data_IF_060524353017
#
_entry.id   IF_060524353017
#
_cell.length_a   1.000
_cell.length_b   1.000
_cell.length_c   1.000
_cell.angle_alpha   90.00
_cell.angle_beta   90.00
_cell.angle_gamma   90.00
#
_symmetry.space_group_name_H-M   'P 1'
#
loop_
_entity.id
_entity.type
_entity.pdbx_description
1 polymer ?
#
# COMPACT_ATOMS: atom_id res chain seq x y z
N UNK A 1 23.14 0.73 33.39
CA UNK A 1 21.82 0.49 33.29
C UNK A 1 21.70 0.04 32.11
N UNK A 2 21.28 -1.46 31.86
CA UNK A 2 21.69 -2.66 30.59
C UNK A 2 21.29 -1.86 29.89
N UNK A 3 22.13 -1.91 28.51
CA UNK A 3 21.08 -1.33 27.43
C UNK A 3 20.15 -2.37 26.36
N UNK A 4 18.86 -1.99 27.02
CA UNK A 4 17.55 -3.46 26.64
C UNK A 4 18.26 -3.79 24.88
N UNK A 5 18.62 -4.80 24.19
CA UNK A 5 19.01 -5.39 22.92
C UNK A 5 17.25 -5.30 22.49
N UNK A 6 16.86 -4.17 22.13
CA UNK A 6 15.52 -4.73 20.74
C UNK A 6 15.98 -5.27 19.99
N UNK A 7 15.54 -6.32 19.49
CA UNK A 7 15.56 -7.51 18.40
C UNK A 7 14.47 -6.44 17.14
N UNK A 8 15.54 -6.10 16.28
CA UNK A 8 14.55 -5.32 15.23
C UNK A 8 13.45 -5.80 14.55
N UNK A 9 13.37 -7.24 14.69
CA UNK A 9 12.34 -8.30 13.95
C UNK A 9 11.31 -8.22 15.09
N UNK A 10 11.51 -8.12 15.68
CA UNK A 10 9.70 -8.24 17.21
C UNK A 10 9.33 -7.13 16.84
N UNK A 11 10.04 -5.69 16.71
CA UNK A 11 9.63 -4.57 16.63
C UNK A 11 9.22 -3.97 15.04
N UNK A 12 9.30 -4.57 14.24
CA UNK A 12 8.77 -4.52 12.57
C UNK A 12 7.88 -5.35 13.21
N UNK A 13 7.48 -6.66 13.34
CA UNK A 13 6.25 -7.86 13.78
C UNK A 13 5.44 -7.15 14.51
N UNK A 14 5.66 -5.99 15.33
CA UNK A 14 4.12 -5.45 15.89
C UNK A 14 4.05 -4.52 15.14
N UNK A 15 4.70 -3.42 14.20
CA UNK A 15 4.26 -2.46 13.57
C UNK A 15 3.40 -3.20 12.26
N UNK A 16 3.77 -4.54 11.88
CA UNK A 16 2.83 -4.88 10.45
C UNK A 16 1.93 -5.98 10.87
N UNK A 17 1.09 -6.08 12.15
CA UNK A 17 0.18 -6.47 12.82
C UNK A 17 -0.94 -5.40 13.08
N UNK A 18 0.04 -3.69 13.34
CA UNK A 18 -0.92 -3.00 13.18
C UNK A 18 -1.61 -2.81 11.54
N UNK A 19 -0.80 -2.99 10.81
CA UNK A 19 -1.01 -2.68 9.16
C UNK A 19 -2.38 -4.14 8.86
N UNK A 20 -2.18 -5.15 9.14
CA UNK A 20 -3.17 -6.34 9.51
C UNK A 20 -4.32 -5.84 9.84
N UNK A 21 -4.34 -5.40 11.10
CA UNK A 21 -5.39 -4.38 11.95
C UNK A 21 -6.19 -3.50 10.70
N UNK A 22 -5.34 -2.81 10.55
CA UNK A 22 -6.26 -1.28 9.46
C UNK A 22 -6.40 -2.36 8.09
N UNK A 23 -5.82 -2.73 7.36
CA UNK A 23 -6.21 -4.20 6.40
C UNK A 23 -7.59 -4.53 6.53
N UNK A 24 -7.70 -5.30 7.95
CA UNK A 24 -9.07 -5.61 8.38
C UNK A 24 -10.56 -4.73 8.47
N UNK A 25 -9.81 -3.43 9.06
CA UNK A 25 -10.74 -2.57 9.31
C UNK A 25 -11.42 -2.04 7.50
N UNK A 26 -10.60 -2.30 6.65
CA UNK A 26 -10.48 -1.34 5.05
C UNK A 26 -11.62 -2.66 4.76
N UNK A 27 -11.67 -4.42 5.08
CA UNK A 27 -12.39 -5.59 4.26
C UNK A 27 -13.70 -5.00 5.39
N UNK A 28 -13.74 -4.79 6.67
CA UNK A 28 -14.92 -4.24 7.13
C UNK A 28 -15.77 -2.87 6.65
N UNK A 29 -15.00 -2.12 6.49
CA UNK A 29 -15.42 -0.77 5.56
C UNK A 29 -16.05 -1.34 4.09
N UNK A 30 -15.62 -2.11 3.45
CA UNK A 30 -16.45 -2.67 2.21
C UNK A 30 -17.49 -3.33 2.67
N UNK A 31 -17.52 -4.50 3.42
CA UNK A 31 -18.66 -5.40 3.97
C UNK A 31 -20.19 -4.76 4.48
N UNK A 32 -19.91 -3.48 5.50
CA UNK A 32 -20.73 -3.03 6.45
C UNK A 32 -21.96 -2.48 4.98
N UNK A 33 -21.93 -1.90 4.03
CA UNK A 33 -22.83 -1.22 3.23
C UNK A 33 -23.79 -2.24 2.56
N UNK A 34 -23.15 -3.52 2.40
CA UNK A 34 -23.99 -4.99 1.61
C UNK A 34 -24.29 -5.78 2.91
N UNK A 35 -24.64 -5.35 3.98
CA UNK A 35 -25.53 -6.02 4.94
C UNK A 35 -26.52 -6.16 4.64
N UNK A 36 -27.49 -4.87 3.83
CA UNK A 36 -28.96 -4.60 3.65
C UNK A 36 -29.20 -5.03 2.27
N UNK A 37 -28.52 -5.67 1.72
CA UNK A 37 -29.31 -6.06 0.44
C UNK A 37 -29.45 -6.80 0.13
N UNK A 38 -31.05 -7.17 -0.75
CA UNK A 38 -31.74 -8.43 -0.58
C UNK A 38 -31.06 -8.85 -1.72
N UNK A 39 -31.12 -8.72 -3.03
CA UNK A 39 -30.61 -9.03 -4.02
C UNK A 39 -29.57 -8.57 -4.79
N UNK A 40 -28.25 -9.45 -4.72
CA UNK A 40 -27.03 -9.24 -4.63
C UNK A 40 -26.69 -8.98 -6.60
N UNK A 41 -26.59 -8.15 -7.00
CA UNK A 41 -26.24 -8.36 -8.31
C UNK A 41 -25.15 -8.85 -8.99
N UNK A 42 -24.80 -9.23 -10.21
CA UNK A 42 -23.56 -9.83 -11.02
C UNK A 42 -22.45 -8.76 -10.63
N UNK A 43 -22.89 -6.93 -11.09
CA UNK A 43 -22.36 -6.04 -10.79
C UNK A 43 -21.73 -5.52 -9.37
N UNK A 44 -22.45 -5.86 -8.52
CA UNK A 44 -22.00 -5.71 -7.24
C UNK A 44 -20.87 -6.46 -6.48
N UNK A 45 -20.55 -7.87 -6.76
CA UNK A 45 -19.90 -8.75 -7.09
C UNK A 45 -18.64 -8.50 -7.73
N UNK A 46 -18.60 -7.79 -8.19
CA UNK A 46 -17.51 -7.64 -9.05
C UNK A 46 -16.58 -6.16 -8.70
N UNK A 47 -17.67 -5.27 -8.46
CA UNK A 47 -17.18 -4.32 -7.27
C UNK A 47 -16.58 -4.99 -5.55
N UNK A 48 -17.19 -5.97 -5.77
CA UNK A 48 -16.93 -6.42 -4.00
C UNK A 48 -15.40 -7.15 -3.74
N UNK A 49 -15.43 -7.97 -5.46
CA UNK A 49 -13.84 -8.55 -6.15
C UNK A 49 -13.02 -7.45 -6.33
N UNK A 50 -13.19 -6.63 -6.95
CA UNK A 50 -11.87 -5.87 -7.52
C UNK A 50 -11.63 -5.00 -5.80
N UNK A 51 -12.31 -4.74 -4.80
CA UNK A 51 -12.37 -4.15 -3.63
C UNK A 51 -11.33 -5.08 -2.79
N UNK A 52 -12.05 -6.11 -2.75
CA UNK A 52 -11.00 -7.38 -2.30
C UNK A 52 -9.57 -7.73 -2.74
N UNK A 53 -9.16 -7.65 -3.96
CA UNK A 53 -8.01 -7.77 -4.84
C UNK A 53 -7.40 -6.67 -4.62
N UNK A 54 -7.96 -5.24 -4.44
CA UNK A 54 -7.15 -4.01 -4.00
C UNK A 54 -6.36 -4.41 -3.18
N UNK A 55 -7.68 -4.59 -1.68
CA UNK A 55 -6.93 -4.49 -0.46
C UNK A 55 -5.87 -5.72 -0.76
N UNK A 56 -5.57 -7.25 -0.96
CA UNK A 56 -5.25 -8.06 -1.34
C UNK A 56 -3.24 -7.71 -2.40
N UNK A 57 -3.77 -6.93 -2.95
CA UNK A 57 -2.57 -6.12 -3.30
C UNK A 57 -1.44 -5.36 -2.76
N UNK A 58 -2.76 -4.18 -2.07
CA UNK A 58 -1.30 -3.55 -1.07
C UNK A 58 -0.61 -4.30 0.28
N UNK A 59 -1.81 -5.46 0.65
CA UNK A 59 -1.31 -6.60 1.61
C UNK A 59 0.25 -7.14 1.18
N UNK A 60 -0.15 -7.30 -0.38
CA UNK A 60 1.22 -8.21 -1.27
C UNK A 60 2.33 -7.03 -0.96
N UNK A 61 2.08 -5.99 -1.68
CA UNK A 61 3.15 -4.94 -1.72
C UNK A 61 3.70 -4.99 -0.18
N UNK A 62 3.07 -4.81 0.52
CA UNK A 62 3.69 -4.42 1.86
C UNK A 62 4.72 -5.97 2.57
N UNK A 63 3.58 -7.05 2.62
CA UNK A 63 4.35 -8.27 3.17
C UNK A 63 5.53 -9.13 2.32
N UNK A 64 4.99 -9.00 1.26
CA UNK A 64 5.77 -9.60 0.23
C UNK A 64 7.18 -8.99 0.06
N UNK A 65 7.25 -7.50 -0.46
CA UNK A 65 8.44 -6.83 -0.93
C UNK A 65 8.99 -5.96 -0.07
N UNK A 66 8.75 -5.12 0.99
CA UNK A 66 8.74 -4.02 2.00
C UNK A 66 8.82 -5.01 3.30
N UNK A 67 8.62 -5.99 3.89
CA UNK A 67 9.21 -6.39 5.42
C UNK A 67 10.68 -6.66 5.33
N UNK A 68 11.12 -7.25 4.14
CA UNK A 68 12.74 -7.75 4.63
C UNK A 68 13.25 -6.54 4.49
N UNK A 69 13.15 -5.48 3.20
CA UNK A 69 13.72 -4.08 2.98
C UNK A 69 14.17 -3.14 4.54
N UNK A 70 12.85 -3.35 5.09
CA UNK A 70 12.80 -2.71 6.31
C UNK A 70 13.57 -2.89 7.59
N UNK A 71 13.64 -4.42 7.59
CA UNK A 71 14.51 -4.97 8.47
C UNK A 71 15.69 -4.92 8.23
N UNK A 72 16.16 -5.00 6.94
CA UNK A 72 17.56 -4.69 6.26
C UNK A 72 18.07 -2.91 6.53
N UNK A 73 17.27 -2.33 6.38
CA UNK A 73 17.39 -1.05 6.60
C UNK A 73 17.61 -0.66 8.01
N UNK A 74 16.49 -0.94 8.73
CA UNK A 74 17.02 -1.14 10.48
C UNK A 74 18.33 -1.45 10.69
N UNK A 75 18.44 -2.28 10.75
CA UNK A 75 19.95 -3.07 11.00
C UNK A 75 21.46 -2.14 10.32
N UNK A 76 20.94 -2.14 9.00
CA UNK A 76 22.03 -0.98 8.81
C UNK A 76 22.37 0.31 8.93
N UNK A 77 20.94 0.77 9.53
CA UNK A 77 21.65 2.15 9.51
C UNK A 77 22.45 3.07 10.81
N UNK A 78 23.44 3.34 10.18
CA UNK A 78 24.24 4.45 11.69
C UNK A 78 23.57 5.14 13.04
N UNK A 79 21.82 5.97 12.95
CA UNK A 79 21.56 5.76 13.47
C UNK A 79 20.06 4.87 13.76
N UNK A 80 20.05 3.99 14.71
CA UNK A 80 19.13 2.67 14.55
C UNK A 80 17.94 3.59 14.99
N UNK A 81 17.83 4.71 16.08
CA UNK A 81 16.78 4.98 16.74
C UNK A 81 16.25 6.00 15.59
N UNK A 82 16.82 6.76 14.49
CA UNK A 82 16.02 7.63 13.81
C UNK A 82 15.28 6.89 12.51
N UNK A 83 16.07 5.74 12.22
CA UNK A 83 15.48 4.57 11.14
C UNK A 83 14.24 4.45 11.68
N UNK A 84 14.22 4.05 12.88
CA UNK A 84 13.08 3.32 13.78
C UNK A 84 12.15 4.22 13.69
N UNK A 85 12.16 5.58 13.80
CA UNK A 85 11.86 6.63 14.08
C UNK A 85 10.80 6.81 12.95
N UNK A 86 11.56 7.24 11.68
CA UNK A 86 11.27 7.36 10.40
C UNK A 86 10.47 6.63 9.83
N UNK A 87 10.61 5.15 9.86
CA UNK A 87 9.96 4.01 8.62
C UNK A 87 8.97 3.23 9.58
N UNK A 88 9.44 3.33 11.19
CA UNK A 88 7.97 2.07 12.10
C UNK A 88 7.07 3.62 12.31
N UNK A 89 7.78 4.56 13.08
CA UNK A 89 6.57 5.42 13.78
C UNK A 89 6.27 5.79 12.64
N UNK A 90 6.39 7.20 11.87
CA UNK A 90 6.10 8.21 10.84
C UNK A 90 5.27 7.11 9.51
N UNK A 91 6.16 6.03 8.72
CA UNK A 91 6.33 5.52 7.94
C UNK A 91 4.91 4.61 8.18
N UNK A 92 4.67 3.91 9.39
CA UNK A 92 3.21 2.99 9.80
C UNK A 92 2.01 3.83 9.63
N UNK A 93 2.19 5.46 10.55
CA UNK A 93 1.47 6.34 10.33
C UNK A 93 1.15 6.54 9.27
N UNK A 94 1.87 7.04 8.22
CA UNK A 94 1.29 7.58 6.65
C UNK A 94 0.40 6.12 5.81
N UNK A 95 1.36 4.83 6.32
CA UNK A 95 0.27 4.00 5.77
C UNK A 95 -1.12 3.52 6.01
N UNK A 96 -1.05 3.65 7.58
CA UNK A 96 -2.55 3.53 8.29
C UNK A 96 -3.39 4.80 8.05
N UNK A 97 -2.27 5.59 7.95
CA UNK A 97 -3.68 6.95 7.26
C UNK A 97 -3.94 6.68 6.04
N UNK A 98 -3.07 6.44 4.73
CA UNK A 98 -4.01 5.93 3.72
C UNK A 98 -4.99 5.43 3.46
N UNK A 99 -4.51 3.72 4.44
CA UNK A 99 -5.57 2.68 4.44
C UNK A 99 -6.66 3.29 5.15
N UNK A 100 -7.08 4.35 5.87
CA UNK A 100 -8.08 4.45 6.32
C UNK A 100 -9.04 5.57 5.44
N UNK A 101 -7.83 6.82 4.62
CA UNK A 101 -8.80 7.43 3.92
C UNK A 101 -9.07 5.92 2.94
N UNK A 102 -8.56 4.89 2.02
CA UNK A 102 -8.74 4.04 1.35
C UNK A 102 -10.28 3.57 1.78
N UNK A 103 -10.01 2.87 2.77
CA UNK A 103 -11.44 2.11 3.80
C UNK A 103 -12.47 3.59 3.51
N UNK A 104 -12.78 4.77 4.28
CA UNK A 104 -13.56 5.43 3.55
C UNK A 104 -13.90 5.42 2.46
N UNK A 105 -13.21 5.81 1.07
CA UNK A 105 -13.72 5.91 -0.43
C UNK A 105 -14.46 4.31 -0.79
N UNK A 106 -13.47 4.20 -0.05
CA UNK A 106 -14.09 2.04 -0.04
C UNK A 106 -15.63 1.85 0.54
N UNK A 107 -15.82 2.68 1.50
CA UNK A 107 -16.97 2.60 1.91
C UNK A 107 -18.11 3.29 1.32
N UNK A 108 -18.44 4.60 0.74
CA UNK A 108 -18.66 5.19 -0.29
C UNK A 108 -18.97 4.59 -1.50
N UNK A 109 -17.78 4.45 -2.38
CA UNK A 109 -18.02 3.25 -3.44
C UNK A 109 -19.13 2.34 -2.56
N UNK A 110 -19.01 1.14 -1.90
CA UNK A 110 -19.83 -0.34 -1.89
C UNK A 110 -21.09 0.44 -1.57
N UNK A 111 -21.99 1.86 -1.33
CA UNK A 111 -22.87 1.89 -0.88
C UNK A 111 -23.87 2.43 -2.19
N UNK A 112 -23.34 2.94 -2.81
CA UNK A 112 -23.69 2.91 -4.75
C UNK A 112 -22.80 2.52 -6.08
N UNK A 113 -22.49 0.68 -5.99
CA UNK A 113 -20.87 0.93 -6.73
C UNK A 113 -21.40 1.11 -8.46
N UNK A 114 -22.40 1.46 -8.90
CA UNK A 114 -22.56 1.16 -10.10
C UNK A 114 -22.95 3.21 -10.54
N UNK A 115 -22.96 4.08 -9.68
CA UNK A 115 -23.23 5.27 -9.65
C UNK A 115 -21.74 6.17 -9.87
N UNK A 116 -21.46 7.14 -10.51
CA UNK A 116 -20.33 8.49 -11.12
C UNK A 116 -19.67 8.83 -9.31
N UNK A 117 -18.71 8.50 -8.74
CA UNK A 117 -17.96 8.27 -8.06
C UNK A 117 -17.70 10.32 -7.83
N UNK A 118 -17.88 10.56 -6.71
CA UNK A 118 -17.49 11.94 -6.28
C UNK A 118 -15.95 12.29 -6.16
N UNK A 119 -16.03 13.68 -6.55
CA UNK A 119 -14.42 14.08 -6.97
C UNK A 119 -13.83 13.73 -5.43
N UNK A 120 -14.83 13.72 -4.02
CA UNK A 120 -13.97 13.36 -2.90
C UNK A 120 -13.45 12.14 -2.90
N UNK A 121 -14.47 11.18 -2.80
CA UNK A 121 -14.66 9.77 -3.00
C UNK A 121 -13.40 9.15 -4.09
N UNK A 122 -13.53 9.59 -5.27
CA UNK A 122 -12.00 9.23 -5.92
C UNK A 122 -10.60 9.92 -5.31
N UNK A 123 -10.13 11.40 -5.15
CA UNK A 123 -9.39 11.47 -4.70
C UNK A 123 -9.21 10.63 -3.21
N UNK A 124 -10.22 10.57 -2.29
CA UNK A 124 -9.65 9.64 -0.97
C UNK A 124 -9.21 8.40 -1.40
N UNK A 125 -9.56 7.63 -2.13
CA UNK A 125 -9.34 6.07 -3.07
C UNK A 125 -8.00 6.09 -3.55
N UNK A 126 -7.61 7.23 -4.50
CA UNK A 126 -6.93 6.92 -5.69
C UNK A 126 -5.37 7.53 -4.09
N UNK A 127 -5.87 8.35 -3.39
CA UNK A 127 -4.74 9.13 -2.52
C UNK A 127 -4.36 8.02 -1.31
N UNK A 128 -5.48 7.74 -0.82
CA UNK A 128 -4.78 6.16 0.03
C UNK A 128 -4.00 5.16 -0.63
N UNK A 129 -4.63 4.63 -2.02
CA UNK A 129 -3.17 3.95 -2.73
C UNK A 129 -1.82 4.56 -2.97
N UNK A 130 -1.99 5.67 -3.22
CA UNK A 130 -0.88 6.50 -3.23
C UNK A 130 0.06 6.88 -2.26
N UNK A 131 -0.51 6.99 -1.03
CA UNK A 131 0.29 7.41 0.52
C UNK A 131 0.82 5.75 0.23
N UNK A 132 0.15 5.08 0.40
CA UNK A 132 0.04 3.48 0.72
C UNK A 132 1.77 2.98 -0.42
N UNK A 133 1.91 3.26 -1.12
CA UNK A 133 3.06 2.62 -2.51
C UNK A 133 3.82 3.44 -2.29
N UNK A 134 3.61 5.18 -1.94
CA UNK A 134 4.41 5.58 -2.19
C UNK A 134 5.54 6.14 -1.20
N UNK A 135 5.29 5.56 0.31
CA UNK A 135 5.70 5.34 1.34
C UNK A 135 7.31 4.74 1.67
N UNK A 136 6.82 3.81 0.52
CA UNK A 136 8.35 2.81 0.46
C UNK A 136 9.10 3.11 -0.61
N UNK A 137 8.83 4.11 -1.86
CA UNK A 137 9.43 4.86 -2.92
C UNK A 137 10.17 5.92 -1.99
N UNK A 138 9.10 6.41 -1.55
CA UNK A 138 10.25 7.75 -0.79
C UNK A 138 11.30 7.34 0.19
N UNK A 139 11.10 6.22 1.06
CA UNK A 139 11.95 5.64 1.96
C UNK A 139 13.37 5.27 1.32
N UNK A 140 13.31 4.52 -0.23
CA UNK A 140 14.49 4.14 -0.88
C UNK A 140 14.99 5.24 -1.67
N UNK A 141 14.42 6.21 -1.93
CA UNK A 141 14.61 7.48 -2.80
C UNK A 141 15.71 8.34 -1.55
N UNK A 142 15.34 8.33 -0.73
CA UNK A 142 16.51 8.95 0.57
C UNK A 142 17.47 8.64 0.98
N UNK A 143 16.98 7.30 0.66
CA UNK A 143 18.23 6.00 1.39
C UNK A 143 19.89 5.81 0.38
N UNK A 144 18.61 5.34 -0.62
CA UNK A 144 19.96 4.11 -1.49
C UNK A 144 20.15 5.09 -3.33
N UNK A 145 19.07 6.59 -2.78
CA UNK A 145 19.08 7.43 -4.31
C UNK A 145 18.51 7.09 -5.89
N UNK A 146 18.09 5.17 -5.44
CA UNK A 146 17.82 5.26 -6.65
C UNK A 146 15.83 5.01 -6.65
N UNK A 147 15.15 5.19 -7.53
CA UNK A 147 13.59 4.88 -7.52
C UNK A 147 13.25 3.66 -7.49
N UNK A 148 11.90 3.70 -7.75
CA UNK A 148 11.48 2.26 -8.18
C UNK A 148 10.34 2.82 -8.54
N UNK A 149 10.48 2.35 -10.14
CA UNK A 149 9.87 2.96 -11.28
C UNK A 149 8.90 2.10 -11.12
N UNK A 150 8.53 0.77 -10.49
CA UNK A 150 7.14 0.16 -10.39
C UNK A 150 6.21 1.11 -9.88
N UNK A 151 6.55 1.57 -8.54
CA UNK A 151 5.59 2.04 -7.50
C UNK A 151 5.65 4.18 -7.56
N UNK A 152 6.49 4.46 -8.52
CA UNK A 152 6.20 5.65 -9.43
C UNK A 152 5.26 6.02 -10.53
N UNK A 153 5.00 4.75 -11.04
CA UNK A 153 4.63 4.76 -11.95
C UNK A 153 2.98 4.48 -12.02
N UNK A 154 2.73 3.47 -10.73
CA UNK A 154 1.40 3.29 -10.27
C UNK A 154 1.02 4.30 -9.74
N UNK A 155 2.03 4.77 -8.40
CA UNK A 155 1.54 6.42 -8.11
C UNK A 155 0.97 7.28 -9.06
N UNK A 156 1.50 7.68 -9.96
CA UNK A 156 1.82 8.43 -11.48
C UNK A 156 -0.08 7.97 -11.82
N UNK A 157 -0.13 7.05 -12.66
CA UNK A 157 -1.62 6.29 -12.52
C UNK A 157 -2.63 6.77 -12.03
N UNK A 158 -2.45 6.19 -10.70
CA UNK A 158 -3.91 6.49 -9.31
C UNK A 158 -3.69 8.00 -9.33
N UNK A 159 -2.73 9.01 -9.32
CA UNK A 159 -3.14 10.31 -9.71
C UNK A 159 -3.68 10.75 -10.50
N UNK A 160 -3.48 10.55 -12.00
CA UNK A 160 -4.51 10.80 -13.25
C UNK A 160 -6.06 10.17 -12.95
N UNK A 161 -6.47 8.98 -12.12
CA UNK A 161 -7.56 8.89 -11.84
C UNK A 161 -8.65 9.72 -10.67
N UNK A 162 -7.52 10.18 -10.14
CA UNK A 162 -8.08 11.08 -9.29
C UNK A 162 -9.87 12.22 -10.35
N UNK A 163 -9.10 13.16 -10.93
CA UNK A 163 -9.81 13.90 -12.09
C UNK A 163 -10.69 12.94 -13.11
N UNK A 164 -10.47 11.90 -13.07
CA UNK A 164 -10.86 10.97 -13.88
C UNK A 164 -12.82 10.51 -13.34
N UNK A 165 -12.34 10.27 -11.59
CA UNK A 165 -13.36 9.03 -10.98
C UNK A 165 -15.08 10.17 -11.41
N UNK A 166 -14.70 11.01 -11.40
CA UNK A 166 -16.33 11.50 -11.56
C UNK A 166 -16.96 11.51 -13.02
N UNK A 167 -16.48 10.58 -13.91
CA UNK A 167 -16.71 10.31 -15.20
C UNK A 167 -16.79 8.57 -15.37
N UNK A 168 -16.41 8.36 -14.13
CA UNK A 168 -16.45 6.65 -14.47
C UNK A 168 -17.47 6.43 -13.04
N UNK A 169 -18.03 4.55 -13.05
CA UNK A 169 -18.48 4.22 -12.07
C UNK A 169 -17.96 3.43 -10.97
N UNK A 170 -18.23 3.36 -9.70
CA UNK A 170 -17.31 2.80 -8.53
C UNK A 170 -16.67 1.82 -8.82
N UNK A 171 -17.49 0.70 -9.56
CA UNK A 171 -16.57 -0.50 -9.76
C UNK A 171 -15.75 -0.63 -10.99
N UNK A 172 -16.18 0.40 -11.87
CA UNK A 172 -14.90 0.90 -13.10
C UNK A 172 -13.34 1.50 -12.08
N UNK A 173 -13.71 2.15 -11.22
CA UNK A 173 -12.32 3.20 -10.53
C UNK A 173 -11.58 2.29 -9.99
N UNK A 174 -12.87 1.19 -8.92
CA UNK A 174 -11.97 0.46 -8.25
C UNK A 174 -10.88 -0.80 -8.51
N UNK A 175 -12.12 -1.15 -9.73
CA UNK A 175 -11.34 -2.30 -10.34
C UNK A 175 -10.29 -1.71 -11.15
N UNK A 176 -9.83 -0.15 -11.60
CA UNK A 176 -8.63 0.33 -12.06
C UNK A 176 -7.16 0.49 -10.91
N UNK A 177 -7.94 0.44 -10.02
CA UNK A 177 -7.14 0.71 -8.64
C UNK A 177 -6.40 -0.42 -8.54
N UNK A 178 -7.22 -1.62 -8.35
CA UNK A 178 -6.86 -2.58 -8.06
C UNK A 178 -5.96 -3.62 -9.08
N UNK A 179 -6.65 -3.63 -10.11
CA UNK A 179 -5.43 -3.68 -11.71
C UNK A 179 -4.15 -2.49 -11.54
N UNK A 180 -4.28 -1.73 -10.83
CA UNK A 180 -2.72 -1.02 -10.79
C UNK A 180 -2.13 -1.55 -10.12
N UNK A 181 -2.26 -1.73 -8.92
CA UNK A 181 -1.72 -2.38 -7.45
C UNK A 181 -1.48 -3.54 -7.96
N UNK A 182 -1.93 -4.45 -8.35
CA UNK A 182 -1.36 -5.76 -9.09
C UNK A 182 -0.42 -6.05 -10.20
N UNK A 183 -0.33 -5.08 -11.30
CA UNK A 183 0.29 -4.87 -11.97
C UNK A 183 1.52 -4.09 -11.26
N UNK A 184 1.85 -3.72 -10.27
CA UNK A 184 2.05 -3.06 -9.83
C UNK A 184 3.90 -3.99 -9.31
N UNK A 185 2.99 -4.78 -8.20
CA UNK A 185 3.25 -6.29 -7.36
C UNK A 185 3.67 -7.37 -8.52
N UNK A 186 2.95 -7.57 -9.24
CA UNK A 186 3.66 -8.75 -10.41
C UNK A 186 4.94 -8.23 -11.43
N UNK A 187 5.34 -6.89 -11.49
CA UNK A 187 6.37 -6.40 -12.32
C UNK A 187 7.66 -6.21 -11.42
N UNK A 188 6.99 -6.04 -10.15
CA UNK A 188 8.14 -6.34 -8.92
C UNK A 188 8.83 -7.92 -8.80
N UNK A 189 7.66 -8.35 -8.79
CA UNK A 189 7.94 -9.91 -8.51
C UNK A 189 8.51 -10.83 -9.88
N UNK A 190 8.38 -10.25 -11.63
CA UNK A 190 8.56 -10.86 -12.40
C UNK A 190 9.79 -10.39 -13.54
N UNK A 191 9.91 -8.83 -12.76
CA UNK A 191 10.68 -8.07 -13.61
C UNK A 191 11.76 -7.13 -12.35
N UNK A 192 12.16 -8.06 -11.52
CA UNK A 192 13.00 -6.90 -10.15
C UNK A 192 14.00 -5.83 -10.77
N UNK A 193 14.57 -6.15 -11.78
CA UNK A 193 15.55 -5.42 -12.11
C UNK A 193 14.76 -3.95 -13.06
N UNK A 194 13.87 -4.28 -13.94
CA UNK A 194 13.23 -3.35 -14.47
C UNK A 194 12.07 -2.67 -13.81
N UNK A 195 11.78 -3.40 -12.43
CA UNK A 195 10.84 -2.33 -11.59
C UNK A 195 11.54 -1.67 -10.45
N UNK A 196 13.17 -1.69 -10.60
CA UNK A 196 14.00 -1.08 -9.94
C UNK A 196 14.25 -2.06 -8.47
N UNK A 197 13.44 -2.88 -8.23
CA UNK A 197 13.77 -3.73 -6.88
C UNK A 197 15.05 -4.08 -6.42
N UNK A 198 15.59 -3.28 -5.43
CA UNK A 198 16.79 -3.81 -4.92
C UNK A 198 17.35 -4.95 -4.82
N UNK A 199 18.87 -5.78 -6.19
CA UNK A 199 19.22 -7.10 -6.01
C UNK A 199 19.83 -7.39 -4.23
N UNK A 200 19.78 -8.36 -4.32
CA UNK A 200 19.77 -9.02 -2.76
C UNK A 200 21.40 -9.43 -2.45
N UNK A 201 22.33 -9.40 -3.62
CA UNK A 201 23.38 -9.61 -3.90
C UNK A 201 24.37 -7.65 -3.90
N UNK A 202 23.73 -7.11 -4.38
CA UNK A 202 23.94 -5.25 -4.22
C UNK A 202 24.01 -5.46 -2.98
N UNK A 203 22.93 -6.01 -1.91
CA UNK A 203 22.85 -5.25 -0.41
C UNK A 203 23.94 -6.04 -0.06
N UNK A 204 24.10 -7.61 -0.68
CA UNK A 204 25.54 -8.09 0.30
C UNK A 204 26.96 -7.23 -0.34
N UNK A 205 26.95 -7.06 -1.18
CA UNK A 205 28.44 -6.36 -1.99
C UNK A 205 28.54 -5.39 -0.84
N UNK A 206 27.37 -4.41 -0.92
CA UNK A 206 27.51 -3.03 0.07
C UNK A 206 28.06 -3.05 1.56
N UNK A 207 27.05 -4.40 1.78
CA UNK A 207 27.69 -5.12 3.63
C UNK A 207 28.73 -4.76 3.57
N UNK A 208 29.94 -5.49 2.59
CA UNK A 208 31.49 -5.90 2.38
C UNK A 208 32.25 -5.24 2.45
N UNK A 209 31.75 -4.01 2.17
CA UNK A 209 32.37 -2.64 1.52
C UNK A 209 32.96 -1.37 2.82
N UNK A 210 31.09 -1.52 3.54
CA UNK A 210 31.13 -0.56 4.87
C UNK A 210 31.04 -1.13 6.55
#
# INVERSE_FOLDING_TARGET
MSAQHYDVGNVVERFSLLIIVALGETIVSIATPQTGIEHLTWGDLGGLAAAFVLVGGLWWAYFHHSLGLMEHYINRARVPFRAVRSLLAYGHLALAAGLIALAAGLHHVMEEPHDRVPMETSALLSSGVIVFLAMFAVIRLRNARKIYRSRVVACALCLALIPAGPHMSGVLLVSLLALITVAECLWETLAPAGAGVPDLDELADRAART
#
